data_IF_200680596225
#
_entry.id   IF_200680596225
#
_cell.length_a   1.000
_cell.length_b   1.000
_cell.length_c   1.000
_cell.angle_alpha   90.00
_cell.angle_beta   90.00
_cell.angle_gamma   90.00
#
_symmetry.space_group_name_H-M   'P 1'
#
loop_
_entity.id
_entity.type
_entity.pdbx_description
1 polymer ?
#
# COMPACT_ATOMS: atom_id res chain seq x y z
N UNK A 1 15.15 8.84 1.20
CA UNK A 1 14.77 7.54 0.86
C UNK A 1 14.78 6.24 1.63
N UNK A 2 15.43 6.41 2.90
CA UNK A 2 15.56 5.45 3.70
C UNK A 2 13.86 5.20 3.77
N UNK A 3 12.93 5.26 3.97
CA UNK A 3 11.93 5.49 4.71
C UNK A 3 10.94 4.69 3.64
N UNK A 4 10.82 4.86 2.18
CA UNK A 4 9.91 3.69 1.59
C UNK A 4 10.62 2.18 1.39
N UNK A 5 11.81 1.80 1.59
CA UNK A 5 12.89 0.81 1.61
C UNK A 5 12.49 -0.27 2.86
N UNK A 6 12.80 0.99 4.31
CA UNK A 6 11.94 0.28 5.70
C UNK A 6 10.91 -0.31 6.36
N UNK A 7 10.38 0.40 5.57
CA UNK A 7 8.83 0.36 6.39
C UNK A 7 7.69 0.18 5.10
N UNK A 8 8.20 0.17 3.91
CA UNK A 8 7.21 0.10 2.73
C UNK A 8 7.05 -1.80 3.04
N UNK A 9 7.67 -2.26 2.65
CA UNK A 9 7.54 -3.86 3.00
C UNK A 9 5.99 -4.14 3.85
N UNK A 10 6.12 -3.71 5.02
CA UNK A 10 5.08 -3.83 6.08
C UNK A 10 3.63 -3.54 5.27
N UNK A 11 3.23 -2.36 5.26
CA UNK A 11 2.31 -1.84 4.42
C UNK A 11 1.55 -2.38 3.36
N UNK A 12 2.76 -3.65 2.55
CA UNK A 12 2.29 -4.18 1.52
C UNK A 12 1.80 -6.06 2.31
N UNK A 13 2.44 -6.44 3.66
CA UNK A 13 2.14 -7.28 3.65
C UNK A 13 0.57 -6.81 4.86
N UNK A 14 0.18 -5.78 5.09
CA UNK A 14 -1.24 -5.97 5.91
C UNK A 14 -2.28 -5.56 4.61
N UNK A 15 -1.47 -4.72 3.49
CA UNK A 15 -2.79 -4.67 2.52
C UNK A 15 -2.81 -6.48 1.71
N UNK A 16 -2.07 -6.95 1.53
CA UNK A 16 -1.79 -8.65 1.76
C UNK A 16 -2.91 -9.58 2.51
N UNK A 17 -2.62 -9.35 3.78
CA UNK A 17 -3.72 -9.81 4.89
C UNK A 17 -4.98 -9.69 4.85
N UNK A 18 -5.25 -8.04 4.56
CA UNK A 18 -6.34 -7.89 4.69
C UNK A 18 -7.11 -8.65 3.14
N UNK A 19 -6.98 -8.24 2.17
CA UNK A 19 -7.23 -8.98 0.85
C UNK A 19 -7.66 -10.62 1.04
N UNK A 20 -6.53 -11.27 1.73
CA UNK A 20 -6.86 -12.37 2.16
C UNK A 20 -7.65 -13.01 3.07
N UNK A 21 -7.96 -11.87 3.57
CA UNK A 21 -9.10 -11.93 4.65
C UNK A 21 -10.75 -11.83 4.14
N UNK A 22 -10.44 -11.00 2.59
CA UNK A 22 -11.78 -10.36 1.65
C UNK A 22 -11.99 -11.63 1.40
N UNK A 23 -10.79 -12.37 0.74
CA UNK A 23 -11.17 -13.62 -0.24
C UNK A 23 -11.77 -15.09 0.91
N UNK A 24 -11.17 -14.43 1.81
CA UNK A 24 -11.59 -15.92 3.19
C UNK A 24 -13.42 -15.42 3.45
N UNK A 25 -13.44 -14.37 3.92
CA UNK A 25 -14.88 -13.56 3.14
C UNK A 25 -16.32 -14.23 2.55
N UNK A 26 -15.46 -14.08 1.23
CA UNK A 26 -15.94 -14.36 -0.18
C UNK A 26 -16.03 -15.98 -0.36
N UNK A 27 -15.34 -16.60 0.64
CA UNK A 27 -15.69 -18.20 0.67
C UNK A 27 -14.05 -19.09 0.22
N UNK A 28 -13.56 -18.19 0.10
CA UNK A 28 -11.72 -18.77 -0.49
C UNK A 28 -11.52 -19.44 0.71
N UNK A 29 -10.82 -20.82 0.28
CA UNK A 29 -9.27 -21.12 1.37
C UNK A 29 -8.32 -19.55 1.61
N UNK A 30 -8.40 -20.12 3.22
CA UNK A 30 -7.32 -19.04 3.34
C UNK A 30 -5.88 -19.16 2.84
N UNK A 31 -4.93 -20.56 2.01
CA UNK A 31 -3.89 -20.21 1.79
C UNK A 31 -4.16 -19.81 0.12
N UNK A 32 -5.23 -20.25 -0.77
CA UNK A 32 -5.68 -19.49 -1.86
C UNK A 32 -5.65 -18.08 -1.90
N UNK A 33 -6.51 -17.75 -0.94
CA UNK A 33 -6.86 -16.24 -0.88
C UNK A 33 -5.72 -15.47 -0.76
N UNK A 34 -4.69 -16.19 0.03
CA UNK A 34 -3.47 -15.31 0.80
C UNK A 34 -2.36 -15.90 -0.85
N UNK A 35 -2.44 -16.62 -1.68
CA UNK A 35 -1.69 -16.88 -2.75
C UNK A 35 -2.46 -16.09 -3.63
N UNK A 36 -3.44 -15.58 -4.05
CA UNK A 36 -3.86 -14.66 -5.08
C UNK A 36 -3.75 -13.15 -4.67
N UNK A 37 -3.71 -12.93 -3.43
CA UNK A 37 -3.39 -11.47 -2.47
C UNK A 37 -2.08 -11.29 -2.76
N UNK A 38 -1.25 -12.05 -3.08
CA UNK A 38 0.44 -11.65 -2.91
C UNK A 38 0.40 -11.34 -4.45
N UNK A 39 0.18 -12.09 -5.43
CA UNK A 39 0.13 -12.05 -6.99
C UNK A 39 -0.51 -11.23 -7.45
N UNK A 40 -1.35 -10.79 -7.34
CA UNK A 40 -2.00 -9.46 -7.14
C UNK A 40 -1.14 -7.92 -7.04
N UNK A 41 -0.48 -8.16 -5.89
CA UNK A 41 -0.16 -6.94 -5.79
C UNK A 41 1.70 -7.25 -6.47
N UNK A 42 2.14 -8.30 -6.48
CA UNK A 42 3.13 -8.55 -7.30
C UNK A 42 2.92 -8.19 -9.09
N UNK A 43 1.89 -8.49 -9.36
CA UNK A 43 1.12 -7.89 -10.82
C UNK A 43 1.17 -6.89 -10.91
N UNK A 44 0.36 -6.14 -10.06
CA UNK A 44 0.26 -4.70 -9.90
C UNK A 44 1.78 -4.07 -9.79
N UNK A 45 2.59 -4.47 -9.44
CA UNK A 45 3.81 -3.47 -8.87
C UNK A 45 4.65 -3.76 -10.35
N UNK A 46 4.45 -4.77 -10.93
CA UNK A 46 5.18 -5.15 -12.16
C UNK A 46 4.55 -4.36 -13.35
N UNK A 47 3.50 -4.38 -13.37
CA UNK A 47 2.70 -3.20 -14.25
C UNK A 47 3.17 -2.21 -14.61
N UNK A 48 3.50 -1.35 -13.27
CA UNK A 48 3.89 -0.09 -12.65
C UNK A 48 4.90 0.15 -13.45
N UNK A 49 6.19 -1.24 -12.99
CA UNK A 49 7.69 -1.07 -13.43
C UNK A 49 7.80 -1.32 -14.76
N UNK A 50 6.88 -1.98 -15.57
CA UNK A 50 7.31 -2.72 -16.97
C UNK A 50 6.32 -1.72 -17.99
N UNK A 51 5.45 -1.33 -17.32
CA UNK A 51 4.77 -0.59 -18.70
C UNK A 51 4.98 1.27 -18.62
N UNK A 52 5.80 1.61 -17.42
CA UNK A 52 6.53 2.99 -17.59
C UNK A 52 4.68 3.86 -17.56
N UNK A 53 3.67 3.07 -17.37
CA UNK A 53 2.36 4.24 -17.16
C UNK A 53 1.99 4.76 -16.48
N UNK A 54 1.25 5.67 -16.09
CA UNK A 54 1.19 6.74 -14.70
C UNK A 54 -0.15 5.38 -14.13
N UNK A 55 -0.15 5.29 -12.77
CA UNK A 55 -0.83 4.30 -12.18
C UNK A 55 -1.97 4.74 -12.35
N UNK A 56 -2.45 5.97 -12.26
CA UNK A 56 -4.13 5.94 -12.30
C UNK A 56 -4.29 5.87 -13.94
N UNK A 57 -3.73 5.62 -15.50
CA UNK A 57 -3.90 5.32 -16.16
C UNK A 57 -4.03 3.83 -16.18
N UNK A 58 -3.11 2.93 -15.09
CA UNK A 58 -3.30 1.38 -14.74
C UNK A 58 -4.40 1.15 -14.42
N UNK A 59 -4.65 1.57 -13.27
CA UNK A 59 -6.36 1.53 -12.78
C UNK A 59 -7.43 1.88 -13.80
N UNK A 60 -7.18 2.63 -14.56
CA UNK A 60 -8.39 3.11 -15.62
C UNK A 60 -8.18 2.05 -16.48
N UNK A 61 -7.02 1.44 -16.71
CA UNK A 61 -7.15 -0.05 -17.97
C UNK A 61 -7.60 -0.97 -17.24
N UNK A 62 -7.99 -0.92 -15.64
CA UNK A 62 -8.15 -2.48 -15.51
C UNK A 62 -9.94 -2.19 -14.72
N UNK A 63 -10.06 -1.24 -14.51
CA UNK A 63 -11.59 -0.48 -14.22
C UNK A 63 -12.52 -0.79 -15.95
N UNK A 64 -13.32 -1.91 -15.67
CA UNK A 64 -14.44 -1.36 -16.63
C UNK A 64 -15.50 -0.69 -16.64
N UNK A 65 -16.27 0.09 -17.16
CA UNK A 65 -17.87 0.82 -16.85
C UNK A 65 -18.89 -0.38 -16.28
N UNK A 66 -19.14 0.64 -15.18
CA UNK A 66 -19.76 -0.51 -14.27
C UNK A 66 -19.55 -1.73 -13.36
N UNK A 67 -18.17 -1.88 -13.80
CA UNK A 67 -18.15 -3.26 -13.36
C UNK A 67 -17.59 -3.54 -11.60
N UNK A 68 -17.27 -4.29 -11.47
CA UNK A 68 -17.17 -4.67 -9.75
C UNK A 68 -15.60 -4.00 -9.50
N UNK A 69 -14.16 -4.15 -10.14
CA UNK A 69 -13.45 -3.20 -9.89
C UNK A 69 -14.02 -1.51 -9.52
N UNK A 70 -14.72 -0.91 -10.39
CA UNK A 70 -14.73 -0.09 -10.18
C UNK A 70 -15.79 0.43 -9.10
N UNK A 71 -16.29 -0.25 -8.46
CA UNK A 71 -17.44 -0.45 -7.27
C UNK A 71 -16.20 -0.10 -6.15
N UNK A 72 -15.48 -1.54 -6.38
CA UNK A 72 -14.44 -1.45 -4.82
C UNK A 72 -13.23 -0.71 -5.07
N UNK A 73 -12.84 0.37 -6.17
CA UNK A 73 -12.79 1.63 -5.96
C UNK A 73 -13.40 3.15 -5.33
N UNK A 74 -14.62 2.72 -5.63
CA UNK A 74 -15.42 3.55 -5.32
C UNK A 74 -15.27 3.70 -3.91
N UNK A 75 -15.76 2.63 -2.88
CA UNK A 75 -15.49 2.24 -1.56
C UNK A 75 -14.36 2.28 -1.09
N UNK A 76 -12.95 2.23 -1.72
CA UNK A 76 -12.18 2.39 -1.27
C UNK A 76 -11.73 4.04 -0.53
N UNK A 77 -11.86 4.54 -1.93
CA UNK A 77 -12.09 6.23 -2.04
C UNK A 77 -13.13 7.10 -0.75
N UNK A 78 -14.25 6.22 -0.99
CA UNK A 78 -15.02 6.87 0.48
C UNK A 78 -14.63 6.68 2.08
N UNK A 79 -13.83 5.67 2.06
CA UNK A 79 -13.26 5.17 3.20
C UNK A 79 -11.75 6.05 3.46
N UNK A 80 -11.37 6.67 2.44
CA UNK A 80 -10.26 7.47 2.68
C UNK A 80 -8.88 6.57 2.55
N UNK A 81 -8.84 5.66 1.95
CA UNK A 81 -7.77 4.99 1.21
C UNK A 81 -6.17 5.65 0.76
N UNK A 82 -6.25 6.75 0.01
CA UNK A 82 -5.71 7.47 -0.38
C UNK A 82 -5.18 8.52 0.93
N UNK A 83 -5.51 8.70 1.81
CA UNK A 83 -5.39 9.60 2.75
C UNK A 83 -4.61 8.61 3.61
N UNK A 84 -4.97 7.80 4.34
CA UNK A 84 -4.57 6.89 5.22
C UNK A 84 -2.92 6.47 4.48
N UNK A 85 -2.80 5.98 3.06
CA UNK A 85 -1.32 5.72 3.04
C UNK A 85 -0.80 7.02 2.76
N UNK A 86 -1.13 8.69 2.42
CA UNK A 86 -0.27 9.75 2.17
C UNK A 86 0.37 9.96 3.52
N UNK A 87 -0.67 10.11 4.34
CA UNK A 87 -0.67 10.35 5.98
C UNK A 87 0.56 9.57 6.54
N UNK A 88 0.32 7.96 6.25
CA UNK A 88 1.37 7.37 6.87
C UNK A 88 2.73 7.50 6.37
N UNK A 89 2.72 7.74 5.02
CA UNK A 89 4.15 7.94 4.42
C UNK A 89 4.73 9.32 4.99
N UNK A 90 3.73 10.51 5.47
CA UNK A 90 3.93 11.99 6.23
C UNK A 90 4.36 11.75 7.54
N UNK A 91 3.80 11.03 8.31
CA UNK A 91 3.69 10.62 10.00
C UNK A 91 5.92 10.47 10.09
N UNK A 92 5.84 9.60 9.07
CA UNK A 92 7.35 8.33 9.24
C UNK A 92 8.10 9.92 9.12
N UNK A 93 8.02 10.71 7.73
CA UNK A 93 9.06 12.13 7.97
C UNK A 93 8.76 12.85 9.75
N UNK A 94 7.99 12.74 10.64
CA UNK A 94 7.83 13.44 11.00
C UNK A 94 8.56 12.87 12.17
N UNK A 95 7.99 11.73 12.74
CA UNK A 95 8.69 11.17 13.67
C UNK A 95 10.05 10.57 13.49
N UNK A 96 10.47 10.72 12.11
CA UNK A 96 12.09 10.66 12.02
C UNK A 96 13.03 11.76 12.37
N UNK A 97 12.57 12.91 12.06
CA UNK A 97 12.74 14.18 12.14
C UNK A 97 13.38 14.85 13.78
N UNK A 98 12.24 13.91 14.49
CA UNK A 98 12.18 14.18 15.89
C UNK A 98 13.41 13.47 16.66
N UNK A 99 13.74 11.93 16.20
CA UNK A 99 14.49 10.93 16.70
C UNK A 99 15.79 11.57 15.83
N UNK A 100 16.23 12.24 15.01
CA UNK A 100 17.31 13.00 14.01
C UNK A 100 17.44 14.19 14.87
N UNK A 101 16.86 15.09 15.45
CA UNK A 101 16.89 16.04 16.76
C UNK A 101 17.63 15.50 17.96
N UNK A 102 17.03 14.18 18.23
CA UNK A 102 17.29 13.95 19.86
C UNK A 102 18.90 13.29 19.54
N UNK A 103 18.76 12.40 18.25
CA UNK A 103 20.43 12.44 18.10
C UNK A 103 21.36 13.07 18.32
N UNK A 104 21.21 14.28 17.50
CA UNK A 104 22.12 15.62 17.21
C UNK A 104 22.51 16.17 18.52
N UNK A 105 21.65 16.20 19.48
CA UNK A 105 21.79 16.47 20.74
C UNK A 105 22.57 15.62 21.43
N UNK A 106 22.76 14.67 21.89
CA UNK A 106 23.68 13.56 22.27
C UNK A 106 24.86 13.76 21.75
N UNK A 107 25.30 14.27 20.18
CA UNK A 107 26.27 14.34 19.77
C UNK A 107 27.22 15.55 20.81
N UNK A 108 26.53 16.73 21.35
CA UNK A 108 26.91 17.55 21.82
C UNK A 108 27.25 17.83 23.10
N UNK A 109 26.87 16.90 23.94
CA UNK A 109 26.87 15.94 25.46
C UNK A 109 28.02 15.15 25.71
N UNK A 110 29.14 14.85 24.41
CA UNK A 110 30.15 14.23 24.84
C UNK A 110 31.98 14.69 24.96
#
# INVERSE_FOLDING_TARGET
MLHFNGSGPAYKFLAIEAMADGGVVAGLPRDLALGLASQTVLGAASMIINSGKHPGQLKDDVASPGGTTIAGIHELEQVGFRGILTFTVELLRTIVKSFQRDSCAFQYLG
#
